data_IF_679697069427
#
_entry.id   IF_679697069427
#
_cell.length_a   1.000
_cell.length_b   1.000
_cell.length_c   1.000
_cell.angle_alpha   90.00
_cell.angle_beta   90.00
_cell.angle_gamma   90.00
#
_symmetry.space_group_name_H-M   'P 1'
#
loop_
_entity.id
_entity.type
_entity.pdbx_description
1 polymer ?
#
# COMPACT_ATOMS: atom_id res chain seq x y z
N UNK A 1 30.89 48.49 -38.59
CA UNK A 1 30.31 47.11 -37.77
C UNK A 1 31.60 46.10 -38.32
N UNK A 2 32.07 45.40 -37.17
CA UNK A 2 33.59 44.70 -36.91
C UNK A 2 32.89 43.67 -36.86
N UNK A 3 33.18 42.28 -37.89
CA UNK A 3 32.57 40.91 -37.61
C UNK A 3 32.71 40.49 -36.36
N UNK A 4 33.30 40.65 -35.38
CA UNK A 4 33.43 40.22 -33.88
C UNK A 4 32.08 40.41 -33.14
N UNK A 5 31.09 41.03 -33.27
CA UNK A 5 29.74 41.39 -32.47
C UNK A 5 28.97 40.29 -33.25
N UNK A 6 28.76 39.83 -34.27
CA UNK A 6 27.97 38.97 -34.80
C UNK A 6 28.05 37.12 -34.19
N UNK A 7 29.59 37.08 -33.57
CA UNK A 7 29.75 35.89 -32.90
C UNK A 7 29.35 35.73 -31.56
N UNK A 8 28.97 36.64 -31.27
CA UNK A 8 28.17 36.45 -29.60
C UNK A 8 26.75 36.42 -29.78
N UNK A 9 26.21 36.33 -30.59
CA UNK A 9 24.87 36.53 -30.64
C UNK A 9 24.45 35.08 -31.19
N UNK A 10 25.09 34.37 -31.50
CA UNK A 10 24.72 32.73 -32.37
C UNK A 10 24.82 31.79 -31.02
N UNK A 11 25.89 32.34 -29.88
CA UNK A 11 25.87 31.39 -28.51
C UNK A 11 25.34 30.86 -27.79
N UNK A 12 24.16 31.82 -27.93
CA UNK A 12 22.95 31.69 -26.69
C UNK A 12 21.86 30.98 -27.86
N UNK A 13 21.67 30.65 -28.52
CA UNK A 13 20.33 30.36 -29.20
C UNK A 13 20.54 27.97 -28.75
N UNK A 14 21.73 27.55 -28.64
CA UNK A 14 21.52 26.39 -28.18
C UNK A 14 21.53 25.53 -26.61
N UNK A 15 21.07 26.46 -25.81
CA UNK A 15 20.25 25.87 -24.68
C UNK A 15 19.11 25.32 -25.26
N UNK A 16 18.80 24.77 -26.22
CA UNK A 16 17.62 24.03 -25.93
C UNK A 16 17.35 23.10 -24.71
N UNK A 17 16.66 23.11 -23.76
CA UNK A 17 15.98 22.09 -22.45
C UNK A 17 16.38 20.76 -23.70
N UNK A 18 17.20 20.37 -24.16
CA UNK A 18 17.29 18.46 -24.10
C UNK A 18 16.53 17.62 -23.07
N UNK A 19 15.53 18.07 -22.71
CA UNK A 19 14.33 16.36 -21.98
C UNK A 19 15.26 15.53 -22.83
N UNK A 20 15.87 14.67 -22.09
CA UNK A 20 16.09 13.72 -22.32
C UNK A 20 15.43 13.04 -22.04
N UNK A 21 14.52 12.00 -22.70
CA UNK A 21 13.45 10.96 -22.13
C UNK A 21 14.41 9.97 -21.49
N UNK A 22 14.60 10.37 -20.40
CA UNK A 22 15.39 9.42 -19.34
C UNK A 22 14.19 7.95 -19.32
N UNK A 23 15.14 6.98 -19.96
CA UNK A 23 14.29 5.87 -19.90
C UNK A 23 14.13 5.31 -18.78
N UNK A 24 12.93 5.50 -18.12
CA UNK A 24 12.39 5.30 -16.66
C UNK A 24 13.62 3.67 -16.61
N UNK A 25 14.35 3.86 -15.82
CA UNK A 25 14.75 2.28 -15.40
C UNK A 25 13.68 1.13 -14.94
N UNK A 26 14.06 0.17 -15.76
CA UNK A 26 12.94 -0.58 -15.79
C UNK A 26 12.36 -1.11 -14.26
N UNK A 27 13.14 -0.66 -13.09
CA UNK A 27 13.12 -1.09 -11.77
C UNK A 27 12.54 0.45 -10.95
N UNK A 28 11.88 1.38 -11.91
CA UNK A 28 11.77 2.09 -10.79
C UNK A 28 9.87 2.04 -10.83
N UNK A 29 9.10 2.50 -9.85
CA UNK A 29 8.12 2.22 -9.65
C UNK A 29 7.25 3.48 -9.07
N UNK A 30 6.59 3.91 -9.49
CA UNK A 30 5.48 5.38 -8.39
C UNK A 30 4.06 4.62 -8.03
N UNK A 31 4.13 5.00 -6.45
CA UNK A 31 2.88 4.54 -5.87
C UNK A 31 1.63 5.05 -6.36
N UNK A 32 0.92 4.61 -6.45
CA UNK A 32 -0.34 5.35 -7.02
C UNK A 32 -1.17 6.25 -5.83
N UNK A 33 -1.33 7.23 -6.34
CA UNK A 33 -1.86 8.67 -5.40
C UNK A 33 -2.98 8.35 -4.86
N UNK A 34 -3.48 8.33 -4.03
CA UNK A 34 -5.01 7.98 -3.15
C UNK A 34 -6.28 9.25 -4.01
N UNK A 35 -5.62 9.74 -4.64
CA UNK A 35 -6.88 10.90 -5.35
C UNK A 35 -6.95 10.20 -6.71
N UNK A 36 -6.83 9.29 -7.33
CA UNK A 36 -7.00 8.60 -8.56
C UNK A 36 -8.11 7.37 -8.49
N UNK A 37 -9.28 7.33 -7.74
CA UNK A 37 -9.92 6.58 -7.52
C UNK A 37 -11.46 7.25 -7.67
N UNK A 38 -11.76 8.63 -8.36
CA UNK A 38 -12.83 8.75 -8.86
C UNK A 38 -13.34 8.61 -10.19
N UNK A 39 -14.44 7.48 -10.24
CA UNK A 39 -14.63 7.14 -11.53
C UNK A 39 -15.30 7.84 -12.45
N UNK A 40 -14.43 7.59 -13.38
CA UNK A 40 -14.74 8.76 -14.73
C UNK A 40 -16.65 8.99 -14.98
N UNK A 41 -17.56 9.73 -15.04
CA UNK A 41 -18.66 9.48 -15.26
C UNK A 41 -18.78 9.63 -16.55
N UNK A 42 -19.32 8.47 -16.54
CA UNK A 42 -20.20 8.03 -18.42
C UNK A 42 -21.42 7.94 -17.81
N UNK A 43 -22.33 8.54 -18.51
CA UNK A 43 -23.76 8.56 -18.31
C UNK A 43 -24.54 9.64 -17.19
N UNK A 44 -25.69 9.01 -17.60
CA UNK A 44 -26.85 9.12 -16.68
C UNK A 44 -26.86 8.47 -15.06
N UNK A 45 -26.12 7.59 -15.18
CA UNK A 45 -26.18 6.40 -14.08
C UNK A 45 -25.75 7.08 -12.46
N UNK A 46 -26.32 6.95 -11.66
CA UNK A 46 -26.12 7.44 -10.50
C UNK A 46 -24.15 6.69 -10.51
N UNK A 47 -23.28 7.71 -10.11
CA UNK A 47 -22.05 7.09 -9.89
C UNK A 47 -21.71 5.94 -9.48
N UNK A 48 -21.02 4.74 -9.36
CA UNK A 48 -21.02 3.93 -8.41
C UNK A 48 -20.37 4.19 -7.24
N UNK A 49 -20.96 3.47 -6.34
CA UNK A 49 -19.73 4.14 -5.01
C UNK A 49 -18.83 3.67 -5.19
N UNK A 50 -17.33 4.79 -4.57
CA UNK A 50 -15.96 4.60 -4.62
C UNK A 50 -15.50 3.26 -3.85
N UNK A 51 -14.51 2.68 -4.55
CA UNK A 51 -13.94 1.74 -3.86
C UNK A 51 -13.48 1.68 -2.18
N UNK A 52 -13.94 0.27 -1.56
CA UNK A 52 -13.08 0.35 -0.30
C UNK A 52 -11.56 0.67 -0.41
N UNK A 53 -10.90 1.58 0.24
CA UNK A 53 -9.92 1.93 0.63
C UNK A 53 -8.93 0.32 1.26
N UNK A 54 -8.64 -0.08 0.90
CA UNK A 54 -8.40 -1.51 1.44
C UNK A 54 -6.79 -1.31 1.36
N UNK A 55 -6.39 -1.13 3.00
CA UNK A 55 -4.86 -1.01 3.35
C UNK A 55 -4.31 -2.12 3.58
N UNK A 56 -5.08 -3.43 4.15
CA UNK A 56 -4.71 -4.59 4.61
C UNK A 56 -5.04 -5.42 3.79
N UNK A 57 -4.31 -6.52 3.80
CA UNK A 57 -4.82 -7.80 3.14
C UNK A 57 -3.88 -9.05 3.75
N UNK A 58 -4.67 -10.59 3.76
CA UNK A 58 -3.92 -11.83 4.47
C UNK A 58 -2.88 -11.36 4.29
N UNK A 59 -2.17 -11.62 3.23
CA UNK A 59 -0.26 -11.35 3.48
C UNK A 59 -0.30 -9.52 3.02
N UNK A 60 1.01 -9.10 3.46
CA UNK A 60 1.38 -7.68 3.00
C UNK A 60 2.76 -7.86 2.87
N UNK A 61 3.74 -6.81 1.70
CA UNK A 61 4.79 -6.66 1.53
C UNK A 61 5.34 -5.33 2.06
N UNK A 62 5.84 -4.83 2.82
CA UNK A 62 6.61 -3.27 3.03
C UNK A 62 7.77 -3.27 2.28
N UNK A 63 8.07 -2.20 1.75
CA UNK A 63 9.49 -1.69 0.91
C UNK A 63 9.71 -0.75 1.23
N UNK A 64 11.01 -0.74 2.12
CA UNK A 64 11.99 0.30 2.64
C UNK A 64 12.48 1.49 1.77
N UNK A 65 13.44 2.71 2.16
CA UNK A 65 13.42 3.60 1.21
C UNK A 65 14.67 3.17 0.78
N UNK A 66 15.16 2.04 1.09
CA UNK A 66 16.35 1.50 0.32
C UNK A 66 16.07 0.30 -0.61
N UNK A 67 15.13 0.03 -0.91
CA UNK A 67 14.24 -1.12 -1.10
C UNK A 67 14.38 -2.46 -1.08
N UNK A 68 15.04 -2.70 0.23
CA UNK A 68 14.74 -4.22 1.16
C UNK A 68 12.92 -4.40 1.32
N UNK A 69 12.70 -5.45 1.36
CA UNK A 69 11.34 -6.09 1.62
C UNK A 69 11.30 -6.84 2.77
N UNK A 70 9.78 -6.62 3.32
CA UNK A 70 9.73 -7.08 4.30
C UNK A 70 8.01 -7.82 4.48
N UNK A 71 8.01 -8.28 5.41
CA UNK A 71 6.49 -9.20 4.62
C UNK A 71 6.61 -9.58 6.40
N UNK A 72 5.00 -9.73 6.44
CA UNK A 72 4.22 -9.78 7.58
C UNK A 72 2.56 -10.74 7.02
N UNK A 73 2.52 -11.49 8.13
CA UNK A 73 0.33 -11.89 8.16
C UNK A 73 -0.22 -11.19 8.90
N UNK A 74 -1.60 -11.06 8.39
CA UNK A 74 -2.60 -10.69 9.25
C UNK A 74 -4.16 -11.56 9.29
N UNK A 75 -4.35 -12.05 10.62
CA UNK A 75 -5.29 -12.85 10.61
C UNK A 75 -6.35 -11.72 10.33
N UNK A 76 -6.76 -11.60 8.79
CA UNK A 76 -7.83 -10.52 8.80
C UNK A 76 -9.13 -11.44 9.00
N UNK A 77 -9.87 -11.19 9.69
CA UNK A 77 -11.19 -11.24 10.46
C UNK A 77 -12.07 -11.15 9.34
N UNK A 78 -12.16 -11.99 8.22
CA UNK A 78 -13.55 -11.19 7.06
C UNK A 78 -14.57 -11.19 7.20
N UNK A 79 -15.04 -10.04 7.79
CA UNK A 79 -16.30 -9.93 8.23
C UNK A 79 -16.82 -9.05 6.85
N UNK A 80 -18.10 -9.60 6.16
CA UNK A 80 -18.65 -8.94 5.26
C UNK A 80 -18.74 -7.58 6.02
N UNK A 81 -18.20 -6.50 5.27
CA UNK A 81 -18.70 -4.85 5.71
C UNK A 81 -19.43 -4.69 4.27
N UNK A 82 -20.98 -4.41 4.57
CA UNK A 82 -21.92 -3.36 4.59
C UNK A 82 -21.38 -2.37 4.06
N UNK A 83 -21.18 -1.70 2.65
CA UNK A 83 -21.14 -0.05 2.76
C UNK A 83 -21.84 0.95 2.62
N UNK A 84 -22.98 0.69 3.78
CA UNK A 84 -23.74 1.36 3.97
C UNK A 84 -23.39 2.82 5.23
N UNK A 85 -23.19 4.05 4.94
CA UNK A 85 -22.68 5.13 5.78
C UNK A 85 -20.92 4.99 6.23
N UNK A 86 -20.77 4.34 5.36
CA UNK A 86 -19.31 4.17 5.67
C UNK A 86 -18.47 5.47 4.95
N UNK A 87 -17.70 6.25 5.90
CA UNK A 87 -16.28 7.25 5.30
C UNK A 87 -15.70 6.50 4.70
N UNK A 88 -15.26 7.21 2.95
CA UNK A 88 -14.50 6.28 2.53
C UNK A 88 -12.91 7.32 2.40
N UNK A 89 -12.87 7.99 3.33
CA UNK A 89 -11.93 8.73 3.63
C UNK A 89 -11.41 7.98 4.97
N UNK A 90 -11.84 6.73 5.44
CA UNK A 90 -11.46 6.60 6.54
C UNK A 90 -9.79 6.07 6.67
N UNK A 91 -9.10 6.37 7.85
CA UNK A 91 -7.33 6.39 8.07
C UNK A 91 -7.33 4.78 8.27
N UNK A 92 -6.07 4.01 7.89
CA UNK A 92 -5.69 2.78 8.15
C UNK A 92 -6.14 2.34 9.74
N UNK A 93 -6.67 1.13 9.50
CA UNK A 93 -6.93 0.54 11.28
C UNK A 93 -5.99 0.57 12.31
N UNK A 94 -5.77 0.36 13.30
CA UNK A 94 -4.63 0.18 14.20
C UNK A 94 -5.09 -1.79 14.19
N UNK A 95 -3.52 -2.19 13.46
CA UNK A 95 -4.02 -3.59 13.92
C UNK A 95 -3.03 -4.62 14.59
N UNK A 96 -2.34 -3.64 15.45
CA UNK A 96 -0.98 -3.96 16.53
C UNK A 96 -0.45 -4.89 15.90
N UNK A 97 0.26 -4.29 14.98
CA UNK A 97 1.67 -5.06 14.41
C UNK A 97 2.69 -4.64 15.31
N UNK A 98 3.82 -6.07 15.76
CA UNK A 98 4.95 -6.08 16.19
C UNK A 98 5.80 -6.03 15.23
N UNK A 99 6.82 -5.98 16.11
CA UNK A 99 8.53 -5.87 14.91
C UNK A 99 8.57 -7.53 14.68
N UNK A 100 8.35 -8.32 15.47
CA UNK A 100 8.34 -9.35 15.51
C UNK A 100 7.99 -10.29 14.63
N UNK A 101 6.19 -9.57 13.95
CA UNK A 101 5.55 -10.55 13.31
C UNK A 101 6.16 -10.06 11.79
N UNK A 102 7.11 -9.41 11.28
CA UNK A 102 7.82 -8.43 10.30
C UNK A 102 9.12 -9.18 10.29
N UNK A 103 9.32 -10.10 8.76
CA UNK A 103 10.37 -10.91 8.48
C UNK A 103 10.82 -10.26 7.24
N UNK A 104 12.21 -9.35 6.85
CA UNK A 104 13.05 -9.56 5.86
C UNK A 104 13.21 -10.55 4.89
N UNK A 105 12.64 -10.21 3.62
CA UNK A 105 13.11 -11.44 2.31
C UNK A 105 14.09 -11.18 1.72
N UNK A 106 15.01 -11.64 1.74
CA UNK A 106 15.69 -11.41 0.94
C UNK A 106 15.85 -12.00 -1.21
N UNK A 107 16.30 -10.89 -2.05
CA UNK A 107 15.19 -10.22 -3.14
C UNK A 107 15.71 -11.59 -3.91
N UNK A 108 17.03 -11.92 -3.60
CA UNK A 108 17.23 -13.87 -4.40
C UNK A 108 15.98 -14.64 -4.20
N UNK A 109 15.50 -14.97 -3.26
CA UNK A 109 14.62 -15.60 -2.29
C UNK A 109 12.67 -15.61 -2.79
N UNK A 110 12.12 -14.30 -3.18
CA UNK A 110 11.48 -13.35 -3.23
C UNK A 110 10.22 -14.15 -3.98
N UNK A 111 11.01 -14.88 -5.21
CA UNK A 111 9.88 -15.48 -5.86
C UNK A 111 9.58 -16.94 -5.59
N UNK A 112 10.57 -17.29 -4.80
CA UNK A 112 9.92 -18.71 -4.53
C UNK A 112 9.01 -18.74 -3.13
N UNK A 113 9.68 -17.80 -2.35
CA UNK A 113 8.58 -17.10 -1.34
C UNK A 113 6.98 -17.41 -1.21
N UNK A 114 7.01 -16.03 -2.58
CA UNK A 114 5.50 -16.35 -2.32
C UNK A 114 4.57 -17.23 -3.63
N UNK A 115 5.80 -17.93 -4.13
CA UNK A 115 5.14 -18.88 -4.53
C UNK A 115 4.47 -20.55 -3.50
N UNK A 116 5.48 -20.55 -2.74
CA UNK A 116 5.37 -21.35 -1.36
C UNK A 116 3.90 -20.85 -1.02
N UNK A 117 4.02 -19.74 -0.52
CA UNK A 117 2.99 -18.82 0.10
C UNK A 117 0.93 -19.37 -0.46
N UNK A 118 1.60 -19.42 -1.69
CA UNK A 118 0.14 -19.19 -2.16
C UNK A 118 -0.24 -20.63 -2.77
N UNK A 119 1.03 -21.89 -2.72
CA UNK A 119 0.70 -22.78 -3.36
C UNK A 119 -0.57 -23.75 -2.77
N UNK A 120 -1.07 -23.49 -1.21
CA UNK A 120 -1.96 -24.31 -0.48
C UNK A 120 -3.33 -23.64 -0.77
N UNK A 121 -3.05 -22.22 -1.06
CA UNK A 121 -4.28 -21.31 -0.56
C UNK A 121 -5.60 -21.05 -2.12
N UNK A 122 -6.34 -21.43 -1.50
CA UNK A 122 -7.51 -21.01 -2.85
C UNK A 122 -7.25 -19.94 -3.19
N UNK A 123 -7.59 -19.59 -4.70
CA UNK A 123 -7.87 -18.09 -5.22
C UNK A 123 -8.36 -17.08 -4.74
N UNK A 124 -9.45 -17.39 -3.69
CA UNK A 124 -9.96 -16.13 -2.72
C UNK A 124 -9.17 -15.50 -1.73
N UNK A 125 -7.85 -15.96 -1.54
CA UNK A 125 -7.30 -15.78 0.06
C UNK A 125 -5.59 -15.69 -1.17
N UNK A 126 -5.35 -15.75 -2.12
CA UNK A 126 -4.28 -15.25 -2.69
C UNK A 126 -4.49 -13.72 -2.51
N UNK A 127 -4.36 -12.89 -1.77
CA UNK A 127 -4.68 -11.35 -1.44
C UNK A 127 -3.30 -10.59 -1.35
N UNK A 128 -2.75 -9.81 -1.62
CA UNK A 128 -1.72 -8.81 -1.31
C UNK A 128 -1.42 -7.61 -1.12
N UNK A 129 -1.11 -7.01 -0.08
CA UNK A 129 -1.28 -5.51 -0.11
C UNK A 129 0.74 -5.28 -0.67
N UNK A 130 0.98 -4.58 -1.47
CA UNK A 130 2.45 -3.98 -0.83
C UNK A 130 2.28 -2.83 -0.89
N UNK A 131 3.27 -2.22 0.07
CA UNK A 131 3.61 -0.92 0.89
C UNK A 131 4.69 -0.57 0.83
N UNK A 132 4.92 0.88 0.11
CA UNK A 132 6.22 1.83 -0.17
C UNK A 132 6.29 2.76 0.95
N UNK A 133 7.33 2.96 1.67
CA UNK A 133 7.94 3.99 2.43
C UNK A 133 7.48 5.02 1.58
N UNK A 134 7.95 5.04 0.12
CA UNK A 134 8.43 6.22 -0.86
C UNK A 134 7.51 6.52 -1.96
N UNK A 135 7.28 7.56 -2.21
CA UNK A 135 6.18 7.82 -3.34
C UNK A 135 6.73 7.06 -4.54
N UNK A 136 7.80 7.13 -4.81
CA UNK A 136 8.66 6.58 -5.79
C UNK A 136 9.88 5.81 -5.36
N UNK A 137 10.06 4.52 -6.05
CA UNK A 137 11.27 3.65 -5.63
C UNK A 137 11.87 2.73 -7.22
N UNK A 138 12.78 2.88 -6.63
CA UNK A 138 13.89 1.85 -7.41
C UNK A 138 14.05 0.42 -6.80
N UNK A 139 13.83 -0.38 -6.89
CA UNK A 139 13.50 -2.01 -6.57
C UNK A 139 13.62 -2.97 -7.46
N UNK A 140 14.70 -4.10 -7.57
CA UNK A 140 14.50 -4.97 -8.30
C UNK A 140 13.78 -6.11 -7.69
N UNK A 141 13.63 -6.09 -6.31
CA UNK A 141 12.78 -6.59 -5.66
C UNK A 141 10.90 -6.89 -5.92
N UNK A 142 10.88 -5.26 -5.89
CA UNK A 142 9.48 -5.33 -6.53
C UNK A 142 9.31 -5.46 -7.98
N UNK A 143 9.66 -5.69 -9.11
CA UNK A 143 9.86 -5.93 -10.24
C UNK A 143 9.76 -7.43 -9.94
N UNK A 144 10.47 -8.54 -9.13
CA UNK A 144 9.73 -9.90 -9.18
C UNK A 144 8.74 -10.04 -8.71
N UNK A 145 8.30 -9.21 -7.78
CA UNK A 145 6.71 -9.50 -6.77
C UNK A 145 5.88 -9.24 -8.26
N UNK A 146 5.82 -8.26 -9.05
CA UNK A 146 4.98 -7.77 -9.77
C UNK A 146 5.13 -8.60 -11.29
N UNK A 147 6.29 -9.11 -11.57
CA UNK A 147 6.27 -10.90 -11.95
C UNK A 147 5.83 -11.81 -12.06
N UNK A 148 6.06 -12.58 -11.05
CA UNK A 148 4.78 -13.29 -10.51
C UNK A 148 3.33 -12.60 -9.95
N UNK A 149 3.27 -11.90 -9.38
CA UNK A 149 1.39 -11.30 -9.40
C UNK A 149 0.64 -10.76 -11.03
N UNK A 150 1.69 -10.13 -12.13
CA UNK A 150 0.71 -10.28 -13.14
C UNK A 150 0.71 -11.47 -13.71
N UNK A 151 1.81 -12.90 -13.25
CA UNK A 151 0.78 -14.06 -13.64
C UNK A 151 -0.32 -14.77 -13.62
N UNK A 152 -1.36 -14.27 -14.06
CA UNK A 152 -2.80 -14.79 -14.13
C UNK A 152 -2.84 -16.03 -13.85
N UNK A 153 -1.96 -17.14 -14.07
CA UNK A 153 -2.21 -18.60 -13.60
C UNK A 153 -2.25 -18.52 -11.96
N UNK A 154 -1.42 -17.70 -11.32
CA UNK A 154 -1.16 -17.45 -9.88
C UNK A 154 -2.78 -17.17 -9.20
N UNK A 155 -3.43 -16.34 -9.61
CA UNK A 155 -4.72 -15.91 -9.35
C UNK A 155 -4.88 -15.06 -8.54
N UNK A 156 -3.73 -13.88 -8.25
CA UNK A 156 -3.09 -13.15 -7.17
C UNK A 156 -4.15 -11.69 -7.28
N UNK A 157 -4.64 -11.46 -6.21
CA UNK A 157 -5.47 -9.67 -6.07
C UNK A 157 -4.63 -8.89 -4.89
N UNK A 158 -4.08 -8.15 -5.53
CA UNK A 158 -3.35 -7.33 -5.24
C UNK A 158 -3.50 -5.67 -5.24
N UNK A 159 -2.64 -4.74 -3.96
CA UNK A 159 -2.90 -3.21 -3.99
C UNK A 159 -1.10 -3.31 -3.81
N UNK A 160 -1.12 -1.99 -4.16
CA UNK A 160 0.07 -0.90 -4.39
C UNK A 160 -0.18 0.14 -3.67
N UNK A 161 0.24 0.65 -2.32
CA UNK A 161 0.00 2.04 -1.81
C UNK A 161 1.49 2.32 -0.95
N UNK A 162 1.33 3.60 -0.58
CA UNK A 162 2.13 4.18 0.79
C UNK A 162 2.21 2.89 2.05
N UNK A 163 3.11 3.14 2.73
CA UNK A 163 2.92 2.71 3.70
C UNK A 163 2.13 3.16 5.19
N UNK A 164 1.12 2.23 5.83
CA UNK A 164 0.72 2.90 7.31
C UNK A 164 1.21 4.04 7.83
N UNK A 165 0.70 4.96 9.26
CA UNK A 165 1.83 5.04 10.06
C UNK A 165 2.45 3.94 11.19
N UNK A 166 1.45 2.62 11.31
CA UNK A 166 2.05 1.92 12.24
C UNK A 166 2.89 0.89 11.51
N UNK A 167 2.80 0.81 9.75
CA UNK A 167 4.14 -0.12 8.93
C UNK A 167 4.68 0.72 9.29
N UNK A 168 5.07 2.33 9.19
CA UNK A 168 6.13 2.65 9.28
C UNK A 168 6.92 2.93 10.28
N UNK A 169 6.62 3.24 11.59
CA UNK A 169 7.00 2.91 12.98
C UNK A 169 7.61 2.05 13.62
N UNK A 170 6.48 1.10 12.98
CA UNK A 170 7.13 -0.83 13.93
C UNK A 170 8.35 -1.30 12.47
N UNK A 171 8.52 -1.07 11.22
CA UNK A 171 9.56 -1.40 10.87
C UNK A 171 10.51 -0.07 11.19
N UNK A 172 10.88 0.57 11.59
CA UNK A 172 11.71 1.62 12.23
C UNK A 172 12.00 0.86 13.58
N UNK A 173 11.33 0.57 14.32
CA UNK A 173 11.62 -0.04 15.82
C UNK A 173 12.29 -1.81 14.97
N UNK A 174 11.71 -2.01 13.61
CA UNK A 174 12.39 -3.80 13.69
C UNK A 174 13.78 -3.67 12.88
N UNK A 175 14.24 -2.47 12.46
CA UNK A 175 15.41 -2.09 11.85
C UNK A 175 16.33 -1.75 13.03
N UNK A 176 15.65 -0.70 13.75
CA UNK A 176 16.68 -0.18 14.60
C UNK A 176 16.74 -1.36 16.04
N UNK A 177 16.04 -1.92 15.94
CA UNK A 177 16.54 -3.27 17.28
C UNK A 177 16.13 -2.50 18.70
N UNK A 178 15.27 -1.84 18.37
CA UNK A 178 15.13 -0.86 20.05
C UNK A 178 13.33 -1.74 20.77
N UNK A 179 13.85 -1.49 22.00
CA UNK A 179 12.07 -2.31 22.56
C UNK A 179 10.83 -1.65 21.70
N UNK A 180 10.00 -2.80 21.54
CA UNK A 180 9.09 -1.64 21.29
C UNK A 180 7.93 -1.87 21.94
N UNK A 181 6.94 -0.43 22.17
CA UNK A 181 6.08 -0.97 23.51
C UNK A 181 4.75 -0.08 22.74
N UNK A 182 3.68 -0.57 22.23
CA UNK A 182 2.85 0.65 21.28
C UNK A 182 2.51 1.60 22.40
N UNK A 183 2.18 1.32 23.19
CA UNK A 183 1.34 2.35 24.26
C UNK A 183 2.18 3.13 24.90
N UNK A 184 3.46 3.31 24.42
CA UNK A 184 4.51 4.59 24.55
C UNK A 184 4.90 5.24 23.41
N UNK A 185 3.72 5.50 22.05
CA UNK A 185 3.78 5.85 20.72
C UNK A 185 2.89 6.68 20.77
N UNK A 186 2.90 7.85 20.62
CA UNK A 186 1.76 8.75 20.65
C UNK A 186 1.45 8.64 18.77
N UNK A 187 0.36 7.91 18.88
CA UNK A 187 -0.31 7.48 17.57
C UNK A 187 -1.13 8.97 17.22
N UNK A 188 -1.24 9.46 15.96
CA UNK A 188 -1.57 10.31 15.09
C UNK A 188 -3.22 9.79 14.94
N UNK A 189 -4.24 9.98 16.32
CA UNK A 189 -5.59 9.45 15.47
C UNK A 189 -6.20 10.28 14.45
N UNK A 190 -5.56 11.00 13.49
CA UNK A 190 -6.47 11.82 12.59
C UNK A 190 -5.65 10.61 11.11
N UNK A 191 -4.93 9.47 11.37
CA UNK A 191 -3.93 8.67 10.19
C UNK A 191 -4.18 7.67 10.83
N UNK A 192 -4.77 7.10 11.91
CA UNK A 192 -4.93 5.98 12.50
C UNK A 192 -5.98 5.47 13.21
N UNK A 193 -6.88 4.48 12.24
CA UNK A 193 -8.15 4.35 12.75
C UNK A 193 -8.26 3.38 14.48
N UNK A 194 -8.46 3.76 15.47
CA UNK A 194 -8.50 3.30 16.47
C UNK A 194 -9.95 2.03 16.26
N UNK A 195 -10.22 0.36 16.16
CA UNK A 195 -11.67 -0.06 16.51
C UNK A 195 -12.13 0.58 18.07
N UNK A 196 -13.07 0.69 18.44
CA UNK A 196 -13.65 0.95 19.60
C UNK A 196 -13.91 -0.36 19.65
N UNK A 197 -13.31 -0.87 21.21
CA UNK A 197 -13.36 -2.00 21.46
C UNK A 197 -15.02 -1.88 22.05
N UNK A 198 -15.97 -3.36 21.30
CA UNK A 198 -17.40 -3.19 21.81
C UNK A 198 -17.43 -3.97 23.07
N UNK A 199 -17.94 -3.31 23.98
CA UNK A 199 -17.93 -3.05 25.58
C UNK A 199 -18.91 -4.46 25.69
N UNK A 200 -18.57 -6.02 25.73
CA UNK A 200 -18.72 -6.88 26.19
C UNK A 200 -19.97 -7.00 26.99
N UNK A 201 -20.15 -6.12 27.80
CA UNK A 201 -21.14 -5.66 28.86
C UNK A 201 -22.40 -5.73 28.38
N UNK A 202 -22.84 -5.26 26.98
CA UNK A 202 -23.53 -4.94 26.28
C UNK A 202 -24.80 -6.23 25.83
N UNK A 203 -25.47 -6.65 26.98
CA UNK A 203 -26.46 -7.82 26.61
C UNK A 203 -27.58 -7.37 24.75
N UNK A 204 -27.50 -7.59 24.39
CA UNK A 204 -28.29 -7.03 23.16
C UNK A 204 -29.60 -8.26 23.72
N UNK A 205 -31.02 -7.60 23.93
CA UNK A 205 -32.22 -7.63 24.31
C UNK A 205 -33.12 -7.56 23.02
N UNK A 206 -33.95 -8.86 22.31
CA UNK A 206 -34.29 -9.08 21.67
C UNK A 206 -35.96 -8.36 22.01
N UNK A 207 -36.29 -7.64 20.84
CA UNK A 207 -37.68 -7.16 20.96
C UNK A 207 -38.47 -8.36 21.03
N UNK A 208 -39.64 -8.36 21.94
CA UNK A 208 -40.40 -9.61 22.54
C UNK A 208 -41.17 -9.36 21.12
N UNK A 209 -41.64 -10.78 20.60
CA UNK A 209 -42.38 -10.79 19.36
C UNK A 209 -44.10 -10.59 19.62
N UNK A 210 -44.80 -9.57 19.25
CA UNK A 210 -45.90 -9.35 19.10
C UNK A 210 -46.62 -10.19 18.99
N UNK A 211 -47.20 -11.29 20.14
CA UNK A 211 -48.28 -12.39 19.58
C UNK A 211 -49.18 -11.48 18.40
N UNK A 212 -49.14 -12.20 17.35
CA UNK A 212 -50.33 -11.52 16.70
C UNK A 212 -51.28 -12.93 16.77
#
# INVERSE_FOLDING_TARGET
>A
MTLKTIAVLLLIASYGCNQSTEKLNDNTFVVPSDSLLLPRRIGNHPPPPPPIKEYYFPSNFIIDTAGHIYFYQQKIKSGWICGTGMNWDTPPSYIDLQPNDITEIPTPNLEKFIKANIKHLDSSDRQFAIASVNDTIISSGLKKIFSVFKDKSNRITWTFRRTTPEETIVLDYKKSRKKYYAGDIKWDSTKTFFPFEVDKTIKFIPPKAEEK
#
